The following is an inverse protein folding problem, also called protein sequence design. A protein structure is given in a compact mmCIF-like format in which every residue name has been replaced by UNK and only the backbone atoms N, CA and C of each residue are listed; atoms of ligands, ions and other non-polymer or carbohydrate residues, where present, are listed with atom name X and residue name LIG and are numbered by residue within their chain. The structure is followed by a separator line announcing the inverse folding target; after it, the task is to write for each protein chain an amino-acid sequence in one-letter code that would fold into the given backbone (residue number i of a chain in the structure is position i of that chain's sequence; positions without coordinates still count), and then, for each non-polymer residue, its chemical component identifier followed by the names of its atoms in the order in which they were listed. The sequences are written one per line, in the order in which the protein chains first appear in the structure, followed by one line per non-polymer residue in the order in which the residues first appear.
data_IF_078516165588
#
_entry.id   IF_078516165588
#
_cell.length_a   1.000
_cell.length_b   1.000
_cell.length_c   1.000
_cell.angle_alpha   90.00
_cell.angle_beta   90.00
_cell.angle_gamma   90.00
#
_symmetry.space_group_name_H-M   'P 1'
#
loop_
_entity.id
_entity.type
_entity.pdbx_description
1 polymer ?
#
# COMPACT_ATOMS: atom_id res chain seq x y z
N UNK A 1 -15.24 -0.51 2.19
CA UNK A 1 -15.50 -0.31 3.46
C UNK A 1 -16.02 -0.41 4.66
N UNK A 2 -15.79 -0.38 5.68
CA UNK A 2 -16.43 -0.74 6.84
C UNK A 2 -17.50 0.32 7.40
N UNK A 3 -17.92 1.08 6.84
CA UNK A 3 -19.06 1.84 6.71
C UNK A 3 -17.79 3.40 7.79
N UNK A 4 -18.90 3.83 8.72
CA UNK A 4 -18.36 4.68 9.61
C UNK A 4 -17.49 4.56 10.35
N UNK A 5 -16.72 3.77 10.96
CA UNK A 5 -15.91 2.79 12.00
C UNK A 5 -14.94 3.63 11.60
N UNK A 6 -14.60 4.28 12.88
CA UNK A 6 -13.39 5.10 12.74
C UNK A 6 -12.20 4.06 12.95
N UNK A 7 -11.03 4.19 12.26
CA UNK A 7 -9.61 3.83 11.65
C UNK A 7 -8.48 4.21 13.05
N UNK A 8 -8.11 3.17 13.88
CA UNK A 8 -7.42 3.57 15.24
C UNK A 8 -6.03 3.24 14.68
N UNK A 9 -5.86 1.97 13.51
CA UNK A 9 -4.70 0.76 13.50
C UNK A 9 -5.03 0.66 11.90
N UNK A 10 -3.71 1.00 11.13
CA UNK A 10 -3.64 0.59 9.70
C UNK A 10 -2.29 -0.39 9.65
N UNK A 11 -2.61 -1.59 8.83
CA UNK A 11 -1.39 -2.45 8.16
C UNK A 11 -1.72 -1.73 6.79
N UNK A 12 -0.02 -2.01 6.29
CA UNK A 12 -0.28 -1.78 5.03
C UNK A 12 0.93 -2.59 3.78
N UNK A 13 0.91 -2.84 2.88
CA UNK A 13 1.75 -3.55 1.97
C UNK A 13 2.07 -2.99 0.38
N UNK A 14 3.07 -2.59 0.01
CA UNK A 14 2.74 -1.74 -1.37
C UNK A 14 2.88 -3.24 -2.50
N UNK A 15 2.48 -2.04 -3.65
CA UNK A 15 2.23 -3.15 -4.90
C UNK A 15 0.63 -4.05 -4.65
N UNK A 16 1.00 -5.29 -5.16
CA UNK A 16 -0.13 -6.27 -5.33
C UNK A 16 -0.41 -7.14 -3.74
N UNK A 17 -0.50 -6.32 -3.09
CA UNK A 17 -0.45 -6.86 -1.73
C UNK A 17 -1.91 -7.32 -0.98
N UNK A 18 -2.62 -6.97 -1.72
CA UNK A 18 -4.52 -7.08 -1.43
C UNK A 18 -5.14 -8.54 -0.75
N UNK A 19 -4.21 -9.65 -0.75
CA UNK A 19 -3.92 -11.36 -0.23
C UNK A 19 -3.82 -10.73 1.21
N UNK A 20 -3.08 -9.99 1.79
CA UNK A 20 -2.94 -10.04 3.17
C UNK A 20 -4.66 -9.33 3.63
N UNK A 21 -4.84 -8.96 2.94
CA UNK A 21 -6.25 -8.13 4.08
C UNK A 21 -6.99 -9.33 5.06
N UNK A 22 -6.87 -10.60 4.81
CA UNK A 22 -7.61 -11.50 5.63
C UNK A 22 -6.46 -11.67 7.00
N UNK A 23 -5.23 -11.48 6.66
CA UNK A 23 -4.07 -11.59 7.76
C UNK A 23 -4.30 -10.35 8.40
N UNK A 24 -4.50 -9.09 7.91
CA UNK A 24 -4.83 -7.60 8.83
C UNK A 24 -6.05 -8.29 9.42
N UNK A 25 -7.48 -8.57 8.95
CA UNK A 25 -8.49 -8.36 9.65
C UNK A 25 -8.67 -9.55 10.74
N UNK A 26 -7.55 -10.78 10.57
CA UNK A 26 -7.23 -11.53 11.58
C UNK A 26 -6.57 -10.94 12.61
N UNK A 27 -5.83 -9.73 12.63
CA UNK A 27 -4.99 -9.08 13.95
C UNK A 27 -5.70 -8.32 14.35
N UNK A 28 -7.53 -7.87 13.96
CA UNK A 28 -8.15 -6.83 14.21
C UNK A 28 -7.74 -5.57 14.21
N UNK A 29 -6.86 -5.25 12.97
CA UNK A 29 -6.69 -3.74 12.24
C UNK A 29 -7.73 -3.56 11.49
N UNK A 30 -8.01 -2.16 11.95
CA UNK A 30 -9.25 -1.18 11.15
C UNK A 30 -8.79 -0.93 9.69
N UNK A 31 -7.96 -0.37 9.43
CA UNK A 31 -8.29 -0.59 7.93
C UNK A 31 -6.62 -1.39 7.38
N UNK A 32 -6.42 -1.92 6.36
CA UNK A 32 -5.48 -2.39 4.99
C UNK A 32 -5.37 -1.75 3.90
N UNK A 33 -4.09 -1.03 3.55
CA UNK A 33 -3.45 -0.40 2.70
C UNK A 33 -2.94 -1.24 1.86
N UNK A 34 -2.84 -1.22 0.38
CA UNK A 34 -2.10 -1.79 -0.45
C UNK A 34 -2.48 -1.18 -2.02
N UNK A 35 -1.57 -1.47 -2.83
CA UNK A 35 -1.34 -0.78 -4.59
C UNK A 35 -2.58 -1.12 -5.04
N UNK A 36 -2.99 -2.35 -5.51
CA UNK A 36 -4.02 -3.11 -6.39
C UNK A 36 -5.14 -3.64 -5.65
N UNK A 37 -6.44 -4.10 -6.11
CA UNK A 37 -7.75 -4.44 -5.78
C UNK A 37 -8.41 -5.70 -6.65
N UNK A 38 -8.89 -6.44 -6.22
CA UNK A 38 -9.83 -7.58 -6.49
C UNK A 38 -11.51 -7.77 -6.28
N UNK A 39 -12.14 -8.17 -7.30
CA UNK A 39 -13.22 -8.04 -6.70
C UNK A 39 -13.43 -9.37 -5.34
N UNK A 40 -12.84 -9.92 -4.69
CA UNK A 40 -12.80 -10.63 -3.75
C UNK A 40 -12.30 -9.95 -2.85
N UNK A 41 -11.44 -9.34 -2.66
CA UNK A 41 -10.95 -8.00 -1.88
C UNK A 41 -12.01 -7.17 -1.20
N UNK A 42 -12.98 -6.87 -1.93
CA UNK A 42 -13.93 -5.90 -1.92
C UNK A 42 -15.08 -6.33 -1.08
N UNK A 43 -15.36 -8.18 -1.47
CA UNK A 43 -16.00 -8.45 -0.79
C UNK A 43 -16.00 -9.09 0.88
N UNK A 44 -14.71 -9.45 0.82
CA UNK A 44 -14.36 -9.59 1.70
C UNK A 44 -13.87 -8.48 2.98
N UNK A 45 -13.75 -7.41 2.53
CA UNK A 45 -13.47 -6.13 3.33
C UNK A 45 -14.42 -5.63 3.62
N UNK A 46 -16.11 -6.01 3.02
CA UNK A 46 -17.57 -5.66 3.48
C UNK A 46 -17.59 -6.43 4.36
N UNK A 47 -17.69 -7.91 4.25
CA UNK A 47 -18.17 -8.50 4.98
C UNK A 47 -17.39 -9.09 6.17
N UNK A 48 -15.99 -8.75 6.40
CA UNK A 48 -14.76 -8.67 7.81
C UNK A 48 -15.46 -7.53 8.49
N UNK A 49 -15.29 -6.27 8.14
CA UNK A 49 -15.85 -5.22 8.41
C UNK A 49 -14.50 -4.27 8.65
N UNK A 50 -13.47 -4.77 7.26
CA UNK A 50 -12.05 -4.04 7.48
C UNK A 50 -12.37 -2.68 6.25
N UNK A 51 -11.60 -1.65 6.52
CA UNK A 51 -11.41 -0.88 5.56
C UNK A 51 -10.36 -1.21 4.59
N UNK A 52 -10.48 -1.14 3.51
CA UNK A 52 -9.74 -1.26 2.22
C UNK A 52 -9.52 -0.45 1.88
N UNK A 53 -7.91 0.58 1.04
CA UNK A 53 -7.45 1.16 0.41
C UNK A 53 -6.36 0.59 -0.48
N UNK A 54 -6.94 0.99 -2.06
CA UNK A 54 -6.29 0.57 -2.84
C UNK A 54 -5.44 2.00 -3.33
N UNK A 55 -4.46 1.67 -3.39
CA UNK A 55 -3.90 3.34 -3.35
C UNK A 55 -2.91 3.56 -4.68
N UNK A 56 -2.86 2.35 -5.67
CA UNK A 56 -2.01 2.34 -7.04
C UNK A 56 -0.85 1.48 -6.88
N UNK A 57 -0.49 0.65 -7.69
CA UNK A 57 0.28 -0.37 -7.42
C UNK A 57 1.85 0.65 -7.80
N UNK A 58 1.84 1.46 -8.81
CA UNK A 58 3.10 2.39 -8.61
C UNK A 58 3.06 3.68 -8.19
N UNK A 59 2.52 3.94 -7.57
CA UNK A 59 1.87 5.21 -6.72
C UNK A 59 2.60 4.84 -5.11
N UNK A 60 2.48 3.00 -4.56
CA UNK A 60 2.88 3.13 -3.59
C UNK A 60 4.17 2.42 -3.49
N UNK A 61 4.88 2.05 -4.93
CA UNK A 61 6.21 1.78 -4.82
C UNK A 61 7.45 2.45 -5.17
N UNK A 62 6.90 3.79 -5.70
CA UNK A 62 8.12 4.47 -6.01
C UNK A 62 8.86 5.34 -4.87
N UNK A 63 8.56 5.13 -3.58
CA UNK A 63 9.31 5.79 -2.62
C UNK A 63 10.37 4.73 -2.46
N UNK A 64 10.14 3.31 -2.36
CA UNK A 64 11.64 2.57 -2.56
C UNK A 64 12.60 3.34 -3.06
N UNK A 65 12.61 3.29 -4.18
CA UNK A 65 13.88 4.11 -5.12
C UNK A 65 14.43 4.94 -4.71
N UNK A 66 13.22 6.14 -4.59
CA UNK A 66 14.10 7.03 -4.01
C UNK A 66 14.81 7.31 -2.79
N UNK A 67 14.19 6.48 -2.16
CA UNK A 67 15.04 6.06 -0.51
C UNK A 67 16.39 5.97 -0.76
N UNK A 68 16.48 4.92 -2.18
CA UNK A 68 17.13 3.94 -2.15
C UNK A 68 18.75 5.31 -2.97
N UNK A 69 18.14 5.96 -3.81
CA UNK A 69 18.83 7.17 -4.78
C UNK A 69 19.32 7.96 -3.61
N UNK A 70 18.93 8.58 -2.72
CA UNK A 70 19.43 9.19 -1.27
C UNK A 70 20.57 8.32 -0.39
N UNK A 71 20.21 7.36 -0.05
CA UNK A 71 21.55 6.37 0.20
C UNK A 71 22.43 6.10 -0.75
N UNK A 72 22.60 5.86 -1.74
CA UNK A 72 23.94 6.11 -2.71
C UNK A 72 24.19 7.37 -3.05
N UNK A 73 23.58 8.61 -3.13
CA UNK A 73 23.95 9.74 -2.79
C UNK A 73 25.44 9.88 -1.73
N UNK A 74 24.37 9.50 -0.49
CA UNK A 74 24.72 10.27 0.79
C UNK A 74 26.43 8.90 0.89
N UNK A 75 26.33 7.66 0.66
CA UNK A 75 27.52 6.47 1.12
C UNK A 75 28.52 6.93 -0.26
N UNK A 76 28.07 7.40 -1.63
CA UNK A 76 29.59 6.98 -2.50
C UNK A 76 29.34 8.43 -3.02
N UNK A 77 28.36 9.89 -3.24
CA UNK A 77 28.51 10.57 -3.41
C UNK A 77 28.01 10.85 -5.03
N UNK A 78 27.29 9.53 -5.45
CA UNK A 78 26.80 9.66 -6.85
C UNK A 78 25.60 10.69 -7.24
N UNK A 79 25.32 10.73 -8.05
CA UNK A 79 24.49 12.01 -8.23
C UNK A 79 23.31 10.63 -8.93
N UNK A 80 22.14 11.18 -8.72
CA UNK A 80 20.45 9.94 -8.96
C UNK A 80 20.04 11.33 -9.88
N UNK A 81 19.09 10.59 -11.10
CA UNK A 81 17.97 11.22 -11.11
C UNK A 81 16.68 10.57 -10.87
N UNK A 82 15.42 10.91 -10.10
CA UNK A 82 14.26 9.86 -10.11
C UNK A 82 13.77 10.58 -11.44
N UNK A 83 12.82 9.66 -12.57
CA UNK A 83 12.30 9.51 -13.39
C UNK A 83 10.90 8.97 -13.18
N UNK A 84 9.80 9.82 -12.88
CA UNK A 84 8.37 9.38 -12.78
C UNK A 84 8.10 9.02 -13.83
N UNK A 85 7.67 8.03 -14.63
CA UNK A 85 7.09 7.09 -15.77
C UNK A 85 5.42 6.92 -15.42
N UNK A 86 4.82 7.98 -15.13
CA UNK A 86 3.16 7.31 -15.10
C UNK A 86 2.50 5.92 -15.42
N UNK A 87 2.63 5.25 -13.97
CA UNK A 87 1.63 3.62 -14.81
C UNK A 87 0.22 4.04 -14.07
N UNK A 88 -1.08 4.02 -14.89
CA UNK A 88 -2.09 4.11 -14.19
C UNK A 88 -2.76 2.70 -13.70
N UNK A 89 -2.00 1.33 -13.35
CA UNK A 89 -2.10 0.32 -12.78
C UNK A 89 -1.47 0.88 -10.75
#
# INVERSE_FOLDING_TARGET
SAGDRPIQTIAWCTGAAQEYIEQASALGIDAFVSGEISEHTFHFAKEAGIHYIAAGHHATERYGVQALAAVIEKQFGVRQQFIDIPNPV
#
